data_IF_446596643148
#
_entry.id   IF_446596643148
#
_cell.length_a   1.000
_cell.length_b   1.000
_cell.length_c   1.000
_cell.angle_alpha   90.00
_cell.angle_beta   90.00
_cell.angle_gamma   90.00
#
_symmetry.space_group_name_H-M   'P 1'
#
loop_
_entity.id
_entity.type
_entity.pdbx_description
1 polymer ?
#
# COMPACT_ATOMS: atom_id res chain seq x y z
N UNK A 1 22.92 -22.53 -6.20
CA UNK A 1 21.62 -22.59 -5.16
C UNK A 1 21.53 -21.30 -4.32
N UNK A 2 21.01 -20.48 -4.59
CA UNK A 2 20.86 -19.59 -3.23
C UNK A 2 20.07 -19.46 -2.26
N UNK A 3 20.22 -19.66 -1.37
CA UNK A 3 19.29 -20.47 0.00
C UNK A 3 18.57 -19.07 -0.47
N UNK A 4 17.07 -19.13 0.04
CA UNK A 4 16.27 -18.34 0.19
C UNK A 4 16.60 -17.44 1.44
N UNK A 5 17.47 -16.38 0.80
CA UNK A 5 17.19 -15.49 2.23
C UNK A 5 15.80 -15.28 2.81
N UNK A 6 16.26 -15.27 4.51
CA UNK A 6 15.13 -15.66 5.00
C UNK A 6 14.30 -13.99 4.88
N UNK A 7 13.40 -13.97 4.03
CA UNK A 7 12.30 -12.82 3.28
C UNK A 7 11.50 -13.36 4.83
N UNK A 8 11.02 -12.69 5.96
CA UNK A 8 9.98 -12.49 6.67
C UNK A 8 9.00 -11.77 6.44
N UNK A 9 7.56 -11.73 6.61
CA UNK A 9 6.67 -10.97 6.65
C UNK A 9 5.87 -10.39 8.06
N UNK A 10 5.87 -9.10 8.23
CA UNK A 10 5.16 -8.81 9.75
C UNK A 10 4.81 -7.69 10.10
N UNK A 11 3.92 -7.43 11.05
CA UNK A 11 3.22 -6.06 11.09
C UNK A 11 4.69 -5.15 11.48
N UNK A 12 4.16 -4.13 10.88
CA UNK A 12 5.01 -2.77 11.78
C UNK A 12 4.69 -2.58 12.53
N UNK A 13 6.08 -1.67 13.43
CA UNK A 13 6.00 -1.44 14.81
C UNK A 13 6.58 0.09 14.16
N UNK A 14 6.68 0.72 15.86
CA UNK A 14 6.43 2.30 15.30
C UNK A 14 8.36 2.28 14.66
N UNK A 15 9.36 1.48 15.56
CA UNK A 15 10.67 1.65 14.57
C UNK A 15 10.77 1.50 13.88
N UNK A 16 9.96 0.60 12.40
CA UNK A 16 9.88 0.89 10.93
C UNK A 16 9.77 1.78 10.31
N UNK A 17 8.81 3.09 11.33
CA UNK A 17 8.42 4.54 10.73
C UNK A 17 9.23 5.25 9.81
N UNK A 18 10.98 5.07 10.02
CA UNK A 18 11.65 5.77 9.63
C UNK A 18 11.87 4.94 8.27
N UNK A 19 11.52 3.42 8.27
CA UNK A 19 11.87 2.74 6.90
C UNK A 19 10.79 3.05 6.09
N UNK A 20 9.56 3.00 6.84
CA UNK A 20 8.29 3.32 5.20
C UNK A 20 8.70 4.91 5.03
N UNK A 21 8.66 5.83 5.90
CA UNK A 21 9.09 7.17 5.06
C UNK A 21 9.88 6.74 4.02
N UNK A 22 10.69 6.77 4.69
CA UNK A 22 11.75 6.40 3.25
C UNK A 22 11.79 5.62 1.74
N UNK A 23 10.99 4.91 2.00
CA UNK A 23 10.04 4.08 1.20
C UNK A 23 9.00 4.73 0.43
N UNK A 24 8.10 5.45 1.06
CA UNK A 24 7.30 6.76 0.62
C UNK A 24 8.18 7.74 -0.36
N UNK A 25 9.29 7.65 -0.22
CA UNK A 25 9.68 8.81 -0.85
C UNK A 25 10.31 8.08 -2.32
N UNK A 26 10.88 7.07 -1.97
CA UNK A 26 11.27 6.55 -3.28
C UNK A 26 10.48 5.52 -4.19
N UNK A 27 9.19 5.49 -3.52
CA UNK A 27 8.00 5.69 -4.26
C UNK A 27 7.37 6.77 -5.22
N UNK A 28 7.21 7.90 -4.61
CA UNK A 28 7.03 9.21 -5.06
C UNK A 28 8.08 9.39 -6.18
N UNK A 29 9.24 9.19 -5.89
CA UNK A 29 10.06 9.20 -6.99
C UNK A 29 9.90 8.33 -8.32
N UNK A 30 9.39 7.19 -8.08
CA UNK A 30 9.78 6.42 -9.05
C UNK A 30 8.04 6.48 -9.77
N UNK A 31 7.27 7.21 -9.13
CA UNK A 31 5.71 7.54 -9.71
C UNK A 31 5.53 8.87 -10.11
N UNK A 32 6.95 9.92 -10.32
CA UNK A 32 7.51 10.86 -10.71
C UNK A 32 6.16 12.35 -9.75
N UNK A 33 6.19 11.60 -8.82
CA UNK A 33 4.62 12.39 -7.65
C UNK A 33 5.52 13.13 -6.54
N UNK A 34 6.89 12.90 -7.01
CA UNK A 34 7.88 13.98 -5.82
C UNK A 34 7.62 15.33 -4.94
N UNK A 35 7.00 15.97 -5.72
CA UNK A 35 6.30 17.32 -5.60
C UNK A 35 4.88 17.18 -4.44
N UNK A 36 4.17 16.17 -4.50
CA UNK A 36 3.15 15.95 -3.92
C UNK A 36 3.43 15.23 -2.17
N UNK A 37 4.85 15.19 -2.18
CA UNK A 37 4.85 14.27 -1.07
C UNK A 37 5.18 15.52 0.18
N UNK A 38 4.10 15.48 1.37
CA UNK A 38 4.23 16.30 2.40
C UNK A 38 4.79 15.10 3.93
N UNK A 39 4.95 13.97 3.26
CA UNK A 39 4.93 13.38 4.89
C UNK A 39 6.02 13.54 5.33
N UNK A 40 5.50 12.99 7.09
CA UNK A 40 6.93 13.44 7.86
C UNK A 40 6.42 12.09 8.93
N UNK A 41 7.44 11.99 8.93
CA UNK A 41 7.54 10.39 10.69
C UNK A 41 6.77 11.01 11.64
N UNK A 42 6.32 11.78 11.94
CA UNK A 42 5.49 12.37 13.07
C UNK A 42 3.93 11.73 12.45
N UNK A 43 3.82 12.33 11.43
CA UNK A 43 2.43 12.22 10.62
C UNK A 43 2.22 10.52 10.39
N UNK A 44 3.00 10.12 9.69
CA UNK A 44 2.96 8.82 9.53
C UNK A 44 2.56 7.92 10.78
N UNK A 45 3.83 8.02 12.34
CA UNK A 45 3.36 7.80 13.38
C UNK A 45 1.88 7.65 14.07
N UNK A 46 1.55 9.02 13.59
CA UNK A 46 0.62 9.07 14.04
C UNK A 46 -0.73 8.85 13.45
N UNK A 47 -0.99 8.38 12.17
CA UNK A 47 -1.92 7.71 11.19
C UNK A 47 -2.08 5.57 11.29
N UNK A 48 -0.41 5.34 11.93
CA UNK A 48 -0.31 4.18 12.00
C UNK A 48 -0.48 3.84 13.41
N UNK A 49 -0.22 4.47 14.47
CA UNK A 49 0.26 3.91 15.86
C UNK A 49 -0.46 5.36 16.77
N UNK A 50 -0.94 6.01 16.37
CA UNK A 50 -1.80 6.93 17.05
C UNK A 50 -3.01 6.62 17.64
N UNK A 51 -3.88 7.39 18.45
CA UNK A 51 -5.13 6.79 19.16
C UNK A 51 -6.23 5.90 18.43
N UNK A 52 -6.41 6.67 17.23
CA UNK A 52 -7.09 6.55 16.22
C UNK A 52 -6.11 6.52 15.27
N UNK A 53 -6.01 4.78 15.07
CA UNK A 53 -4.86 5.09 14.02
C UNK A 53 -5.69 4.76 12.38
N UNK A 54 -5.29 5.87 11.12
CA UNK A 54 -6.15 5.67 10.14
C UNK A 54 -5.83 4.47 8.90
N UNK A 55 -5.06 3.95 9.27
CA UNK A 55 -4.55 2.45 8.65
C UNK A 55 -3.40 1.86 8.96
N UNK A 56 -3.19 0.53 9.03
CA UNK A 56 -2.32 -0.55 9.31
C UNK A 56 -0.87 -0.77 8.06
N UNK A 57 -0.01 -1.17 8.58
CA UNK A 57 0.99 -1.19 7.94
C UNK A 57 1.86 -2.64 7.93
N UNK A 58 2.24 -3.53 7.60
CA UNK A 58 3.11 -4.58 7.02
C UNK A 58 4.39 -4.22 6.01
N UNK A 59 5.39 -5.01 7.12
CA UNK A 59 7.19 -4.59 6.44
C UNK A 59 7.56 -6.22 6.46
N UNK A 60 8.38 -5.97 5.06
CA UNK A 60 9.06 -7.32 4.62
C UNK A 60 10.21 -6.93 5.05
N UNK A 61 10.99 -8.26 5.44
CA UNK A 61 12.75 -7.99 6.08
C UNK A 61 13.54 -8.92 5.03
N UNK A 62 14.21 -8.89 4.49
CA UNK A 62 15.01 -9.71 4.03
C UNK A 62 16.92 -9.74 4.61
N UNK A 63 17.40 -10.41 5.55
CA UNK A 63 18.73 -10.93 6.39
C UNK A 63 18.39 -9.72 7.44
N UNK A 64 16.90 -9.47 7.88
CA UNK A 64 16.98 -8.42 8.98
C UNK A 64 16.85 -6.77 8.37
N UNK A 65 16.84 -6.61 7.10
CA UNK A 65 16.51 -5.44 6.77
C UNK A 65 15.26 -5.09 6.69
N UNK A 66 14.96 -4.18 6.37
CA UNK A 66 13.22 -4.01 6.07
C UNK A 66 13.30 -3.45 4.98
N UNK A 67 13.12 -3.98 3.83
CA UNK A 67 13.33 -3.54 2.46
C UNK A 67 11.85 -3.54 1.42
N UNK A 68 10.71 -3.75 2.16
CA UNK A 68 9.23 -3.74 1.67
C UNK A 68 7.74 -3.41 2.68
N UNK A 69 7.32 -3.07 1.98
CA UNK A 69 6.21 -2.07 2.73
C UNK A 69 4.83 -2.12 2.15
N UNK A 70 3.50 -2.64 3.00
CA UNK A 70 2.47 -2.39 1.99
C UNK A 70 1.82 -1.43 3.19
N UNK A 71 1.03 -0.39 2.67
CA UNK A 71 0.09 0.14 3.97
C UNK A 71 -1.26 0.27 3.23
N UNK A 72 -2.70 0.03 4.36
CA UNK A 72 -3.79 -0.70 4.20
C UNK A 72 -4.78 0.11 4.70
N UNK A 73 -6.16 -0.10 4.44
CA UNK A 73 -6.98 0.44 5.28
C UNK A 73 -7.83 -0.49 4.81
N UNK A 74 -9.32 -0.22 5.45
CA UNK A 74 -10.79 -1.01 5.51
C UNK A 74 -11.42 -0.20 5.05
N UNK A 75 -11.92 -0.26 3.47
CA UNK A 75 -13.40 0.23 3.57
C UNK A 75 -14.48 -0.73 2.87
N UNK A 76 -15.49 -0.23 2.95
CA UNK A 76 -17.22 -1.37 2.96
C UNK A 76 -17.62 -1.00 1.10
N UNK A 77 -18.20 -2.22 0.97
CA UNK A 77 -19.15 -2.54 0.03
C UNK A 77 -20.52 -2.94 0.56
N UNK A 78 -21.18 -1.37 0.28
CA UNK A 78 -22.81 -1.60 0.55
C UNK A 78 -23.48 -2.65 -0.15
N UNK A 79 -22.87 -2.82 -1.49
CA UNK A 79 -23.25 -3.85 -2.32
C UNK A 79 -23.72 -5.77 -1.80
N UNK A 80 -22.24 -5.31 -1.53
CA UNK A 80 -21.85 -6.78 -0.90
C UNK A 80 -21.79 -6.76 0.95
N UNK A 81 -22.14 -5.66 1.50
CA UNK A 81 -22.27 -5.61 3.38
C UNK A 81 -21.17 -6.55 4.05
N UNK A 82 -19.84 -6.03 3.63
CA UNK A 82 -18.92 -6.55 3.47
C UNK A 82 -17.90 -4.92 3.80
N UNK A 83 -16.71 -5.56 4.77
CA UNK A 83 -15.41 -4.68 4.72
C UNK A 83 -14.68 -4.33 3.11
N UNK A 84 -14.24 -3.96 2.71
CA UNK A 84 -13.03 -4.52 1.68
C UNK A 84 -11.65 -4.15 2.30
N UNK A 85 -10.13 -4.82 1.79
CA UNK A 85 -8.82 -4.65 2.15
C UNK A 85 -8.40 -3.70 1.05
N UNK A 86 -8.53 -2.21 1.42
CA UNK A 86 -7.40 -1.26 0.37
C UNK A 86 -6.71 -1.20 0.77
N UNK A 87 -5.52 -1.63 -0.69
CA UNK A 87 -4.05 -1.21 -0.42
C UNK A 87 -3.74 0.28 -0.90
N UNK A 88 -3.20 1.33 -0.40
CA UNK A 88 -2.66 2.17 -0.44
C UNK A 88 -1.38 2.30 -1.14
N UNK A 89 -0.34 1.67 -0.65
CA UNK A 89 0.99 1.71 -1.14
C UNK A 89 1.25 0.15 -1.02
N UNK A 90 2.07 -0.12 -2.20
CA UNK A 90 3.10 -1.46 -1.63
C UNK A 90 4.31 -0.86 -2.46
N UNK A 91 5.56 -1.18 -1.73
CA UNK A 91 6.82 -0.55 -2.64
C UNK A 91 7.55 -1.48 -1.88
N UNK A 92 8.67 -2.24 -2.81
CA UNK A 92 9.63 -2.62 -2.80
C UNK A 92 11.08 -2.33 -2.81
N UNK A 93 11.95 -1.90 -2.26
CA UNK A 93 13.63 -1.13 -2.52
C UNK A 93 13.74 -1.99 -4.07
N UNK A 94 14.47 -1.07 -4.63
CA UNK A 94 14.75 -1.48 -6.01
C UNK A 94 16.29 -2.72 -5.87
N UNK A 95 17.26 -2.54 -5.12
CA UNK A 95 17.83 -3.52 -4.72
C UNK A 95 17.23 -4.58 -4.58
N UNK A 96 16.64 -4.82 -4.23
CA UNK A 96 15.80 -6.10 -3.62
C UNK A 96 14.11 -6.26 -4.52
N UNK A 97 14.22 -6.26 -5.83
CA UNK A 97 14.15 -5.77 -6.45
C UNK A 97 13.67 -7.29 -7.48
N UNK A 98 12.89 -8.16 -8.53
CA UNK A 98 12.66 -9.66 -9.19
C UNK A 98 13.27 -10.55 -8.12
N UNK A 99 13.02 -10.16 -6.66
CA UNK A 99 12.96 -11.72 -5.83
C UNK A 99 11.72 -12.20 -5.41
N UNK A 100 10.61 -12.21 -5.99
CA UNK A 100 9.37 -12.40 -5.49
C UNK A 100 8.80 -11.67 -4.60
N UNK A 101 9.75 -10.44 -3.71
CA UNK A 101 8.48 -10.07 -2.59
C UNK A 101 7.36 -9.14 -2.78
N UNK A 102 7.68 -8.37 -3.82
CA UNK A 102 5.82 -7.96 -3.89
C UNK A 102 4.49 -9.21 -3.70
N UNK A 103 5.26 -9.64 -4.52
CA UNK A 103 4.27 -10.93 -4.65
C UNK A 103 3.71 -11.87 -3.59
N UNK A 104 4.91 -12.19 -2.86
CA UNK A 104 4.73 -12.06 -1.22
C UNK A 104 3.70 -11.47 -0.28
N UNK A 105 3.82 -10.58 -0.67
CA UNK A 105 3.85 -9.14 -0.08
C UNK A 105 2.13 -9.31 -0.56
N UNK A 106 1.47 -9.04 -1.83
CA UNK A 106 0.15 -9.16 -2.35
C UNK A 106 -0.36 -10.56 -1.37
N UNK A 107 0.13 -11.88 -1.33
CA UNK A 107 -0.56 -12.95 -1.00
C UNK A 107 -0.69 -12.59 0.54
N UNK A 108 0.15 -12.21 0.95
CA UNK A 108 -0.15 -11.77 2.80
C UNK A 108 -1.33 -11.40 2.90
N UNK A 109 -1.60 -9.85 2.12
CA UNK A 109 -2.68 -8.84 2.19
C UNK A 109 -4.25 -9.80 2.06
N UNK A 110 -3.75 -10.72 0.91
CA UNK A 110 -4.86 -11.66 0.58
C UNK A 110 -5.59 -12.25 1.34
N UNK A 111 -4.51 -12.73 1.99
CA UNK A 111 -5.06 -14.08 3.15
C UNK A 111 -5.48 -13.09 4.42
N UNK A 112 -5.15 -12.40 4.80
CA UNK A 112 -5.32 -11.39 5.30
C UNK A 112 -6.90 -10.84 5.02
N UNK A 113 -7.15 -10.24 4.53
CA UNK A 113 -8.55 -9.98 3.20
C UNK A 113 -9.70 -11.03 4.17
N UNK A 114 -9.24 -12.40 3.35
CA UNK A 114 -10.04 -13.40 3.36
C UNK A 114 -10.51 -14.19 5.09
N UNK A 115 -9.05 -14.00 5.46
CA UNK A 115 -9.40 -14.20 7.65
C UNK A 115 -10.34 -13.01 8.08
N UNK A 116 -10.07 -11.46 7.62
CA UNK A 116 -11.39 -10.64 8.10
C UNK A 116 -12.64 -10.83 7.53
N UNK A 117 -12.82 -11.66 6.30
CA UNK A 117 -14.42 -11.56 5.93
C UNK A 117 -14.07 -10.56 4.95
N UNK A 118 -13.20 -9.81 4.58
CA UNK A 118 -13.52 -8.70 3.21
C UNK A 118 -14.09 -9.28 2.33
N UNK A 119 -14.95 -9.08 1.34
CA UNK A 119 -15.22 -9.12 -0.23
C UNK A 119 -14.54 -8.73 -1.47
N UNK A 120 -13.39 -7.65 -1.16
CA UNK A 120 -12.90 -7.11 -1.45
C UNK A 120 -10.84 -7.23 -1.14
N UNK A 121 -10.66 -7.10 -2.11
CA UNK A 121 -8.80 -6.45 -2.20
C UNK A 121 -8.83 -5.88 -3.38
N UNK A 122 -8.75 -4.63 -3.43
CA UNK A 122 -8.59 -3.28 -4.47
C UNK A 122 -7.59 -2.41 -3.89
N UNK A 123 -6.91 -2.06 -4.58
CA UNK A 123 -5.72 -0.65 -5.19
C UNK A 123 -5.77 -0.13 -6.80
N UNK A 124 -5.09 1.09 -6.63
CA UNK A 124 -5.15 1.68 -7.56
C UNK A 124 -3.58 1.32 -8.47
N UNK A 125 -3.40 1.95 -9.93
CA UNK A 125 -2.54 1.92 -10.56
C UNK A 125 -2.56 3.20 -11.36
N UNK A 126 -1.40 3.45 -11.70
CA UNK A 126 -0.98 4.39 -12.91
C UNK A 126 -1.04 3.79 -14.25
N UNK A 127 -1.88 4.54 -15.10
CA UNK A 127 -2.54 3.89 -15.98
C UNK A 127 -1.06 3.64 -17.50
N UNK A 128 -0.17 4.42 -17.24
CA UNK A 128 0.95 3.78 -17.73
C UNK A 128 2.21 3.48 -17.07
N UNK A 129 1.66 2.74 -16.24
CA UNK A 129 2.35 1.64 -15.53
C UNK A 129 2.33 -0.29 -15.98
N UNK A 130 2.42 -0.16 -17.48
CA UNK A 130 1.83 -1.60 -18.01
C UNK A 130 2.72 -2.57 -17.04
N UNK A 131 4.27 -2.51 -16.62
CA UNK A 131 4.71 -3.65 -16.10
C UNK A 131 3.88 -4.03 -14.63
N UNK A 132 3.20 -3.15 -14.04
CA UNK A 132 2.64 -2.86 -12.87
C UNK A 132 1.24 -3.67 -12.79
N UNK A 133 0.47 -3.20 -14.00
CA UNK A 133 -0.39 -3.55 -14.50
C UNK A 133 -0.91 -5.21 -15.23
N UNK A 134 0.08 -5.58 -15.97
CA UNK A 134 0.45 -7.25 -16.31
C UNK A 134 0.66 -7.85 -14.84
N UNK A 135 1.47 -7.19 -14.40
CA UNK A 135 1.79 -8.20 -12.93
C UNK A 135 0.61 -8.75 -11.97
N UNK A 136 0.08 -7.42 -11.68
CA UNK A 136 -1.20 -7.43 -11.02
C UNK A 136 -2.32 -8.54 -12.01
N UNK A 137 -2.52 -8.08 -13.11
CA UNK A 137 -3.50 -9.12 -13.47
C UNK A 137 -2.78 -10.77 -13.61
N UNK A 138 -1.41 -10.61 -13.68
CA UNK A 138 -1.01 -12.52 -13.27
C UNK A 138 -1.29 -12.67 -12.12
N UNK A 139 -1.30 -12.15 -11.16
CA UNK A 139 -2.19 -12.63 -10.10
C UNK A 139 -3.50 -12.45 -9.77
N UNK A 140 -4.43 -12.49 -10.66
CA UNK A 140 -5.51 -12.33 -10.67
C UNK A 140 -6.25 -11.25 -10.65
N UNK A 141 -6.19 -10.30 -10.45
CA UNK A 141 -6.79 -8.73 -10.78
C UNK A 141 -7.45 -8.30 -11.41
N UNK A 142 -8.59 -8.02 -11.83
CA UNK A 142 -8.75 -7.58 -12.88
C UNK A 142 -8.74 -5.52 -12.62
N UNK A 143 -8.87 -5.28 -13.82
CA UNK A 143 -8.16 -3.53 -14.20
C UNK A 143 -9.60 -3.12 -14.59
N UNK A 144 -10.54 -2.16 -13.97
CA UNK A 144 -11.96 -1.62 -13.80
C UNK A 144 -11.82 -0.65 -14.80
N UNK A 145 -12.61 -0.94 -15.64
CA UNK A 145 -11.87 0.08 -16.95
C UNK A 145 -13.36 0.94 -16.46
N UNK A 146 -14.81 0.98 -16.20
CA UNK A 146 -15.50 2.00 -16.21
C UNK A 146 -15.78 2.88 -14.84
N UNK A 147 -14.52 2.64 -14.17
CA UNK A 147 -14.82 3.62 -12.72
C UNK A 147 -13.58 4.16 -12.88
N UNK A 148 -13.91 5.40 -12.08
CA UNK A 148 -12.91 6.54 -12.01
C UNK A 148 -12.91 7.30 -10.97
N UNK A 149 -11.26 7.60 -10.50
CA UNK A 149 -11.62 8.52 -8.99
C UNK A 149 -12.09 9.84 -8.90
N UNK A 150 -13.01 10.33 -8.70
CA UNK A 150 -12.86 11.37 -8.01
C UNK A 150 -12.83 12.27 -6.97
N UNK A 151 -11.78 13.59 -6.72
CA UNK A 151 -10.68 13.59 -5.62
C UNK A 151 -11.08 15.46 -6.07
N UNK A 152 -11.41 15.52 -3.97
CA UNK A 152 -11.14 17.29 -4.03
C UNK A 152 -10.14 17.59 -3.29
N UNK A 153 -9.38 18.01 -3.20
CA UNK A 153 -8.41 18.74 -2.39
C UNK A 153 -8.21 20.17 -2.24
N UNK A 154 -7.55 20.56 -1.28
CA UNK A 154 -6.64 22.00 -1.22
C UNK A 154 -7.77 22.68 -1.14
N UNK A 155 -7.90 23.92 -1.68
CA UNK A 155 -8.77 25.11 -1.78
C UNK A 155 -10.03 24.22 -2.10
N UNK A 156 -10.71 24.06 -3.35
CA UNK A 156 -11.67 23.46 -4.03
C UNK A 156 -12.34 22.73 -3.07
N UNK A 157 -11.89 21.72 -1.84
CA UNK A 157 -12.37 20.62 -0.26
C UNK A 157 -13.14 21.87 0.54
N UNK A 158 -11.75 22.99 0.54
CA UNK A 158 -12.58 24.04 1.87
C UNK A 158 -13.50 24.78 0.90
N UNK A 159 -13.61 25.24 0.06
CA UNK A 159 -14.93 26.06 -0.32
C UNK A 159 -16.03 24.76 -0.76
N UNK A 160 -16.22 23.91 -0.94
CA UNK A 160 -16.95 22.70 -0.78
C UNK A 160 -17.79 22.59 0.26
N UNK A 161 -16.91 22.34 1.42
CA UNK A 161 -17.24 22.12 2.99
C UNK A 161 -18.46 23.23 3.08
N UNK A 162 -17.75 24.60 2.81
CA UNK A 162 -18.78 26.34 3.37
C UNK A 162 -19.51 26.19 2.41
N UNK A 163 -20.13 25.48 1.36
CA UNK A 163 -21.39 26.21 0.47
C UNK A 163 -22.75 25.00 0.71
#
# INVERSE_FOLDING_TARGET
MTLDTTFAIRPATPADVTHIQSMIVELAVFEKLEHLVVATEEKLHEGLFGPHPACEAIVGEADGEVVTFALFFHNFSTFLTKRGLYLEDLYVRQSHRGKGYGSRMLKHLARLAVERGCGRFEWSVLDWNTPAINFYQSMGAEVMPDWRICRVTGAPLEALAQG
#
